data_IF_253208671319
#
_entry.id   IF_253208671319
#
_cell.length_a   1.000
_cell.length_b   1.000
_cell.length_c   1.000
_cell.angle_alpha   90.00
_cell.angle_beta   90.00
_cell.angle_gamma   90.00
#
_symmetry.space_group_name_H-M   'P 1'
#
loop_
_entity.id
_entity.type
_entity.pdbx_description
1 polymer ?
#
# COMPACT_ATOMS: atom_id res chain seq x y z
N UNK A 1 -6.79 -4.20 -6.00
CA UNK A 1 -6.86 -2.44 -5.45
C UNK A 1 -5.33 -2.70 -5.84
N UNK A 2 -4.80 -1.67 -7.01
CA UNK A 2 -3.25 -1.26 -6.69
C UNK A 2 -3.49 0.15 -6.66
N UNK A 3 -2.93 0.46 -4.95
CA UNK A 3 -2.74 1.74 -3.77
C UNK A 3 -1.65 1.92 -4.61
N UNK A 4 -1.84 3.65 -5.85
CA UNK A 4 -0.06 4.29 -5.95
C UNK A 4 -0.05 4.32 -4.57
N UNK A 5 -0.41 4.74 -3.68
CA UNK A 5 0.08 5.17 -2.24
C UNK A 5 1.12 4.72 -1.57
N UNK A 6 0.72 3.07 -1.81
CA UNK A 6 2.23 2.64 -1.24
C UNK A 6 3.74 2.64 -1.86
N UNK A 7 3.61 2.41 -2.90
CA UNK A 7 4.83 2.56 -3.92
C UNK A 7 5.26 3.92 -3.93
N UNK A 8 4.53 4.69 -2.91
CA UNK A 8 5.40 6.41 -3.14
C UNK A 8 5.53 6.99 -1.75
N UNK A 9 5.65 6.13 -0.86
CA UNK A 9 5.69 6.46 0.79
C UNK A 9 6.67 5.18 1.42
N UNK A 10 7.49 4.74 0.84
CA UNK A 10 8.17 3.77 0.98
C UNK A 10 8.87 3.97 2.63
N UNK A 11 9.21 5.38 2.95
CA UNK A 11 10.40 6.07 3.36
C UNK A 11 9.48 5.82 5.02
N UNK A 12 8.27 4.99 5.00
CA UNK A 12 7.44 5.00 5.85
C UNK A 12 7.61 3.93 7.00
N UNK A 13 8.22 2.78 5.77
CA UNK A 13 8.13 1.15 6.59
C UNK A 13 9.77 1.14 5.84
N UNK A 14 10.60 0.69 7.08
CA UNK A 14 11.90 -0.17 7.01
C UNK A 14 11.87 -1.16 6.02
N UNK A 15 10.97 -2.04 6.03
CA UNK A 15 10.66 -3.29 5.28
C UNK A 15 10.79 -3.34 3.69
N UNK A 16 10.70 -2.25 3.16
CA UNK A 16 10.59 -1.33 2.01
C UNK A 16 11.59 -0.55 1.38
N UNK A 17 12.43 -0.66 2.52
CA UNK A 17 13.71 -0.36 1.70
C UNK A 17 14.61 -1.05 0.74
N UNK A 18 14.82 -1.99 0.27
CA UNK A 18 14.94 -2.27 -0.60
C UNK A 18 15.20 -2.01 -1.96
N UNK A 19 13.67 -1.71 -2.17
CA UNK A 19 12.61 -1.18 -3.49
C UNK A 19 12.63 0.39 -3.74
N UNK A 20 13.01 1.25 -2.25
CA UNK A 20 12.76 2.53 -2.15
C UNK A 20 14.24 3.01 -3.57
N UNK A 21 13.95 3.87 -4.14
CA UNK A 21 15.11 4.78 -4.83
C UNK A 21 15.96 5.51 -4.06
N UNK A 22 15.74 6.01 -2.91
CA UNK A 22 16.07 7.08 -1.61
C UNK A 22 15.45 8.32 -1.72
N UNK A 23 13.82 8.40 -2.56
CA UNK A 23 12.93 9.78 -1.88
C UNK A 23 11.61 8.70 -1.27
N UNK A 24 11.97 7.86 -0.94
CA UNK A 24 10.69 7.32 -0.65
C UNK A 24 9.81 6.76 -1.63
N UNK A 25 9.77 6.73 -3.05
CA UNK A 25 9.12 5.82 -4.04
C UNK A 25 9.78 4.48 -4.60
N UNK A 26 9.06 4.03 -4.85
CA UNK A 26 9.18 2.33 -5.26
C UNK A 26 9.92 2.73 -6.72
N UNK A 27 11.22 2.05 -7.26
CA UNK A 27 12.07 2.02 -7.70
C UNK A 27 11.34 1.43 -9.41
N UNK A 28 10.21 0.72 -8.98
CA UNK A 28 9.50 0.17 -9.86
C UNK A 28 8.22 0.43 -10.56
N UNK A 29 7.91 1.76 -9.74
CA UNK A 29 6.62 2.60 -9.93
C UNK A 29 6.67 3.66 -10.78
N UNK A 30 5.52 3.67 -12.03
CA UNK A 30 5.86 4.40 -13.33
C UNK A 30 5.06 5.35 -12.44
N UNK A 31 5.81 6.47 -12.84
CA UNK A 31 5.01 7.65 -12.51
C UNK A 31 4.45 8.08 -13.37
N UNK A 32 4.18 7.64 -14.80
CA UNK A 32 3.13 8.38 -15.76
C UNK A 32 1.96 7.78 -15.63
N UNK A 33 1.85 6.28 -15.68
CA UNK A 33 0.66 5.42 -15.55
C UNK A 33 0.41 5.48 -14.61
N UNK A 34 1.19 5.14 -12.88
CA UNK A 34 0.83 4.77 -11.68
C UNK A 34 0.37 4.08 -11.24
N UNK A 35 1.43 3.12 -12.09
CA UNK A 35 1.58 1.43 -12.22
C UNK A 35 2.39 0.75 -11.36
N UNK A 36 2.50 -0.18 -10.82
CA UNK A 36 3.85 -0.89 -10.62
C UNK A 36 4.55 -1.40 -11.92
N UNK A 37 5.49 -1.57 -12.62
CA UNK A 37 6.26 -2.33 -13.81
C UNK A 37 6.35 -3.98 -13.14
N UNK A 38 6.73 -4.21 -12.37
CA UNK A 38 6.67 -5.47 -11.71
C UNK A 38 5.48 -6.23 -10.84
N UNK A 39 4.17 -5.43 -11.30
CA UNK A 39 2.94 -6.00 -10.13
C UNK A 39 2.95 -7.50 -9.90
N UNK A 40 2.73 -8.28 -11.54
CA UNK A 40 3.00 -10.15 -11.76
C UNK A 40 4.15 -10.49 -10.34
N UNK A 41 5.25 -9.90 -10.31
CA UNK A 41 6.23 -10.50 -9.81
C UNK A 41 6.46 -9.47 -8.66
N UNK A 42 5.49 -9.18 -7.91
CA UNK A 42 5.70 -7.94 -6.84
C UNK A 42 6.07 -9.13 -5.69
N UNK A 43 7.09 -8.23 -5.07
CA UNK A 43 7.80 -9.19 -3.82
C UNK A 43 6.31 -9.51 -2.99
N UNK A 44 6.56 -10.35 -1.35
CA UNK A 44 5.66 -11.14 -0.72
C UNK A 44 5.06 -9.75 0.02
N UNK A 45 6.23 -8.70 0.66
CA UNK A 45 5.69 -7.63 0.99
C UNK A 45 5.00 -6.62 0.93
N UNK A 46 4.88 -6.83 -0.53
CA UNK A 46 3.29 -6.30 -1.34
C UNK A 46 2.59 -6.36 -1.86
N UNK A 47 1.83 -7.66 -1.40
CA UNK A 47 1.37 -8.62 -1.48
C UNK A 47 0.25 -8.82 -0.48
N UNK A 48 -0.91 -7.94 -0.02
CA UNK A 48 -1.79 -7.97 1.01
C UNK A 48 -2.27 -9.00 1.91
N UNK A 49 -2.53 -10.22 0.55
CA UNK A 49 -2.92 -11.33 1.17
C UNK A 49 -1.55 -12.14 1.75
N UNK A 50 -0.46 -12.49 1.35
CA UNK A 50 0.85 -12.71 1.85
C UNK A 50 1.22 -12.14 2.94
N UNK A 51 1.36 -10.90 3.30
CA UNK A 51 1.22 -10.16 4.37
C UNK A 51 0.38 -10.34 5.55
N UNK A 52 -0.81 -10.51 5.01
CA UNK A 52 -1.95 -10.70 6.11
C UNK A 52 -1.67 -12.31 6.64
N UNK A 53 -1.52 -13.33 5.72
CA UNK A 53 -1.36 -14.66 6.45
C UNK A 53 0.08 -14.64 6.97
N UNK A 54 0.89 -14.00 6.43
CA UNK A 54 2.59 -14.80 7.71
C UNK A 54 2.61 -13.85 8.80
N UNK A 55 1.88 -12.52 8.89
CA UNK A 55 2.15 -11.72 9.82
C UNK A 55 0.58 -11.13 10.66
N UNK A 56 -0.11 -11.39 10.03
CA UNK A 56 -1.27 -10.57 10.95
C UNK A 56 -2.67 -11.64 10.77
N UNK A 57 -2.10 -13.45 11.15
CA UNK A 57 -3.05 -14.70 10.78
C UNK A 57 -4.33 -14.86 11.74
N UNK A 58 -3.75 -13.93 12.75
CA UNK A 58 -5.17 -13.91 14.07
C UNK A 58 -5.96 -12.71 14.02
N UNK A 59 -6.33 -12.08 12.22
CA UNK A 59 -6.93 -11.43 11.85
C UNK A 59 -8.02 -12.18 11.18
N UNK A 60 -9.09 -11.50 10.74
CA UNK A 60 -9.94 -12.25 9.52
C UNK A 60 -9.42 -10.77 8.75
N UNK A 61 -9.14 -11.99 7.11
CA UNK A 61 -8.78 -11.22 5.84
C UNK A 61 -10.09 -9.65 6.05
N UNK A 62 -11.31 -9.57 6.42
CA UNK A 62 -11.99 -8.73 6.17
C UNK A 62 -11.91 -7.42 7.25
N UNK A 63 -11.38 -7.70 8.25
CA UNK A 63 -10.84 -7.09 9.47
C UNK A 63 -8.99 -6.51 9.30
N UNK A 64 -8.40 -7.14 8.70
CA UNK A 64 -7.25 -6.78 7.87
C UNK A 64 -7.12 -5.24 6.96
N UNK A 65 -7.97 -5.86 5.97
CA UNK A 65 -8.55 -4.79 4.89
C UNK A 65 -9.53 -3.49 5.30
N UNK A 66 -10.16 -4.01 6.81
CA UNK A 66 -10.81 -2.95 7.14
C UNK A 66 -9.62 -1.38 7.94
N UNK A 67 -8.63 -2.20 8.86
CA UNK A 67 -7.64 -1.60 9.00
C UNK A 67 -6.80 -0.41 8.22
N UNK A 68 -6.60 -1.92 7.08
CA UNK A 68 -5.75 -1.16 5.84
C UNK A 68 -6.29 -0.42 4.70
N UNK A 69 -7.63 0.10 4.93
CA UNK A 69 -8.34 1.18 4.35
C UNK A 69 -8.20 1.72 5.36
N UNK A 70 -8.19 2.01 6.19
CA UNK A 70 -8.34 3.43 7.48
C UNK A 70 -7.02 3.88 7.09
N UNK A 71 -6.32 3.01 7.29
CA UNK A 71 -4.23 3.53 7.56
C UNK A 71 -4.81 4.46 6.19
N UNK A 72 -5.00 3.71 5.29
CA UNK A 72 -4.71 4.27 4.01
C UNK A 72 -5.29 5.68 3.60
N UNK A 73 -7.09 5.79 4.27
CA UNK A 73 -7.51 7.08 4.48
C UNK A 73 -6.86 8.27 5.23
N UNK A 74 -6.61 7.43 6.88
CA UNK A 74 -5.65 8.47 7.49
C UNK A 74 -4.33 9.02 6.26
N UNK A 75 -3.42 8.36 5.84
CA UNK A 75 -2.45 9.06 5.13
C UNK A 75 -2.67 9.66 4.01
N UNK A 76 -3.89 9.37 3.26
CA UNK A 76 -4.58 10.15 2.14
C UNK A 76 -4.92 12.20 2.89
N UNK A 77 -5.49 11.41 3.99
CA UNK A 77 -5.80 13.00 4.82
C UNK A 77 -4.96 13.57 5.50
N UNK A 78 -3.91 12.99 5.85
CA UNK A 78 -2.60 13.97 6.38
C UNK A 78 -2.09 14.60 4.82
N UNK A 79 -1.80 13.98 3.82
CA UNK A 79 -1.47 14.27 2.94
C UNK A 79 -2.56 15.87 1.96
N UNK A 80 -3.64 16.10 2.51
CA UNK A 80 -4.33 16.99 2.24
C UNK A 80 -5.24 16.28 0.74
N UNK A 81 -5.19 15.09 0.45
CA UNK A 81 -6.37 14.51 -0.47
C UNK A 81 -7.43 14.99 -0.51
N UNK A 82 -8.08 14.81 -1.42
CA UNK A 82 -9.65 14.80 -0.99
C UNK A 82 -10.30 13.71 -0.76
N UNK A 83 -11.79 13.74 -0.14
CA UNK A 83 -12.43 12.72 0.30
C UNK A 83 -13.08 11.94 -0.94
N UNK A 84 -12.47 12.36 -2.05
CA UNK A 84 -13.32 11.46 -3.28
C UNK A 84 -11.92 9.80 -3.50
N UNK A 85 -11.19 10.13 -2.34
CA UNK A 85 -9.86 9.56 -2.74
C UNK A 85 -10.43 8.04 -1.79
N UNK A 86 -11.28 8.66 -0.49
CA UNK A 86 -11.56 7.90 0.57
C UNK A 86 -12.30 6.24 0.10
N UNK A 87 -11.27 4.95 0.46
CA UNK A 87 -11.79 3.68 0.35
C UNK A 87 -12.85 3.49 1.27
N UNK A 88 -13.96 3.71 1.06
CA UNK A 88 -15.24 3.26 1.33
C UNK A 88 -15.61 1.39 1.09
N UNK A 89 -14.98 0.35 2.37
CA UNK A 89 -15.46 -1.15 2.18
C UNK A 89 -17.08 -0.87 2.22
N UNK A 90 -17.39 -1.27 1.42
CA UNK A 90 -18.71 -2.46 1.43
C UNK A 90 -18.63 -3.40 2.17
N UNK A 91 -19.42 -3.67 3.09
CA UNK A 91 -19.95 -4.78 3.95
C UNK A 91 -20.42 -5.46 2.98
#
# INVERSE_FOLDING_TARGET
MQSPWCCTHLDKNPAYRALDRGDGTCRHFDTVGRLCSIYADRPDLCRTETVHRQHFPMLSPEEFHRINASLCNQAQQAAGLSERYRLIQAI
#
